data_IF_751750190773
#
_entry.id   IF_751750190773
#
_cell.length_a   1.000
_cell.length_b   1.000
_cell.length_c   1.000
_cell.angle_alpha   90.00
_cell.angle_beta   90.00
_cell.angle_gamma   90.00
#
_symmetry.space_group_name_H-M   'P 1'
#
loop_
_entity.id
_entity.type
_entity.pdbx_description
1 polymer ?
#
# COMPACT_ATOMS: atom_id res chain seq x y z
N UNK A 1 -35.45 -12.01 8.62
CA UNK A 1 -36.33 -10.87 8.77
C UNK A 1 -34.99 -10.52 9.95
N UNK A 2 -34.54 -11.27 11.20
CA UNK A 2 -33.63 -10.77 12.37
C UNK A 2 -31.68 -11.59 11.38
N UNK A 3 -32.09 -11.83 10.79
CA UNK A 3 -30.64 -12.75 10.17
C UNK A 3 -29.95 -11.61 9.04
N UNK A 4 -31.17 -11.08 8.04
CA UNK A 4 -30.40 -10.08 7.25
C UNK A 4 -30.21 -8.90 7.75
N UNK A 5 -31.18 -8.37 8.90
CA UNK A 5 -30.60 -7.13 9.65
C UNK A 5 -29.03 -7.41 10.21
N UNK A 6 -28.92 -8.97 10.82
CA UNK A 6 -27.74 -8.98 11.30
C UNK A 6 -26.29 -9.22 10.17
N UNK A 7 -27.13 -9.74 9.15
CA UNK A 7 -25.95 -9.61 7.89
C UNK A 7 -25.65 -7.85 7.48
N UNK A 8 -26.94 -7.20 7.14
CA UNK A 8 -26.48 -5.87 7.20
C UNK A 8 -25.66 -4.82 7.88
N UNK A 9 -25.29 -5.33 9.24
CA UNK A 9 -24.43 -4.53 10.51
C UNK A 9 -23.31 -5.01 10.59
N UNK A 10 -22.94 -6.17 9.81
CA UNK A 10 -21.46 -6.65 9.74
C UNK A 10 -21.44 -6.12 8.51
N UNK A 11 -22.20 -6.56 7.55
CA UNK A 11 -21.27 -5.43 6.31
C UNK A 11 -21.35 -4.14 6.51
N UNK A 12 -21.54 -3.31 6.90
CA UNK A 12 -22.07 -1.65 7.47
C UNK A 12 -20.41 -1.62 8.27
N UNK A 13 -20.42 -2.43 9.08
CA UNK A 13 -19.04 -2.24 10.40
C UNK A 13 -17.81 -2.52 9.09
N UNK A 14 -17.61 -3.54 8.50
CA UNK A 14 -16.35 -4.19 7.79
C UNK A 14 -16.20 -2.78 6.56
N UNK A 15 -17.64 -1.99 5.87
CA UNK A 15 -17.23 -0.93 4.98
C UNK A 15 -16.74 0.34 5.87
N UNK A 16 -17.53 0.35 7.07
CA UNK A 16 -17.01 1.66 8.35
C UNK A 16 -15.35 1.72 8.15
N UNK A 17 -15.03 0.54 8.89
CA UNK A 17 -13.54 -0.24 9.29
C UNK A 17 -12.19 0.13 7.86
N UNK A 18 -12.56 -1.02 6.83
CA UNK A 18 -12.32 -0.24 5.54
C UNK A 18 -12.11 1.29 5.15
N UNK A 19 -13.23 1.93 5.36
CA UNK A 19 -13.14 3.00 4.77
C UNK A 19 -12.16 4.18 5.90
N UNK A 20 -12.33 3.26 7.25
CA UNK A 20 -11.46 3.88 8.48
C UNK A 20 -9.64 3.57 7.78
N UNK A 21 -9.64 2.62 7.63
CA UNK A 21 -7.86 2.61 7.67
C UNK A 21 -7.59 2.96 6.17
N UNK A 22 -8.31 2.94 5.15
CA UNK A 22 -7.90 4.22 4.02
C UNK A 22 -7.58 5.84 4.14
N UNK A 23 -8.64 5.99 5.69
CA UNK A 23 -7.57 7.36 5.54
C UNK A 23 -6.96 7.74 6.86
N UNK A 24 -6.58 6.49 7.46
CA UNK A 24 -5.39 6.62 8.27
C UNK A 24 -4.00 6.27 7.52
N UNK A 25 -4.03 5.39 6.10
CA UNK A 25 -2.96 5.18 4.76
C UNK A 25 -2.96 6.41 4.26
N UNK A 26 -4.31 7.14 4.24
CA UNK A 26 -3.96 8.51 3.31
C UNK A 26 -3.16 9.52 3.94
N UNK A 27 -3.80 9.66 5.58
CA UNK A 27 -3.51 10.75 6.42
C UNK A 27 -2.01 10.31 7.18
N UNK A 28 -1.40 9.22 6.98
CA UNK A 28 -0.31 8.70 7.60
C UNK A 28 0.88 9.61 7.36
N UNK A 29 1.64 10.46 8.51
CA UNK A 29 2.64 11.06 8.17
C UNK A 29 4.22 10.67 7.80
N UNK A 30 4.23 9.07 8.32
CA UNK A 30 5.48 8.57 7.96
C UNK A 30 4.27 7.17 6.89
N UNK A 31 5.29 7.27 5.70
CA UNK A 31 4.58 5.54 5.17
C UNK A 31 5.84 4.73 3.98
N UNK A 32 6.16 3.74 3.90
CA UNK A 32 6.80 3.27 2.68
C UNK A 32 5.86 3.33 1.68
N UNK A 33 7.04 3.06 0.50
CA UNK A 33 6.53 2.50 -0.74
C UNK A 33 7.07 1.25 -1.64
N UNK A 34 6.49 0.80 -2.19
CA UNK A 34 7.26 -0.10 -3.24
C UNK A 34 7.43 0.17 -4.16
N UNK A 35 8.21 0.50 -4.88
CA UNK A 35 8.26 0.78 -6.61
C UNK A 35 8.60 -0.17 -7.50
N UNK A 36 8.46 -0.03 -8.95
CA UNK A 36 8.84 -1.67 -9.61
C UNK A 36 9.20 -1.04 -11.06
N UNK A 37 9.57 -1.37 -11.86
CA UNK A 37 10.07 -0.99 -13.42
C UNK A 37 9.39 -1.23 -14.14
N UNK A 38 8.27 -1.74 -13.99
CA UNK A 38 7.14 -1.32 -15.03
C UNK A 38 5.36 -1.46 -14.40
N UNK A 39 4.68 -0.59 -15.23
CA UNK A 39 3.31 -1.13 -14.23
C UNK A 39 2.63 -2.24 -14.39
N UNK A 40 3.28 -3.38 -15.26
CA UNK A 40 3.12 -4.68 -15.19
C UNK A 40 3.29 -5.15 -13.74
N UNK A 41 4.21 -4.87 -13.08
CA UNK A 41 4.82 -5.47 -11.93
C UNK A 41 3.52 -4.60 -10.97
N UNK A 42 3.69 -3.44 -10.96
CA UNK A 42 2.69 -2.48 -9.72
C UNK A 42 1.67 -3.16 -9.77
N UNK A 43 1.16 -3.57 -10.60
CA UNK A 43 -0.75 -4.44 -11.24
C UNK A 43 -0.55 -5.47 -10.57
N UNK A 44 1.24 -6.06 -10.67
CA UNK A 44 1.22 -7.85 -10.21
C UNK A 44 0.73 -7.60 -8.79
N UNK A 45 1.45 -6.83 -8.26
CA UNK A 45 1.47 -6.58 -6.68
C UNK A 45 -0.01 -6.23 -6.13
N UNK A 46 -0.60 -5.39 -6.78
CA UNK A 46 -1.78 -4.89 -6.63
C UNK A 46 -2.41 -6.45 -6.43
N UNK A 47 -3.10 -6.86 -6.97
CA UNK A 47 -3.32 -8.04 -7.10
C UNK A 47 -3.23 -9.75 -6.08
N UNK A 48 -2.03 -9.45 -6.20
CA UNK A 48 -1.35 -10.13 -4.61
C UNK A 48 -1.47 -9.58 -3.52
N UNK A 49 -1.46 -8.85 -3.22
CA UNK A 49 -1.87 -8.06 -1.53
C UNK A 49 -3.54 -8.06 -1.36
N UNK A 50 -3.84 -7.45 -2.69
CA UNK A 50 -5.68 -7.71 -2.41
C UNK A 50 -5.82 -9.59 -1.90
N UNK A 51 -5.35 -10.40 -2.41
CA UNK A 51 -5.82 -11.63 -2.59
C UNK A 51 -5.39 -11.75 -1.08
N UNK A 52 -4.57 -11.16 -0.01
CA UNK A 52 -4.17 -10.95 1.39
C UNK A 52 -5.26 -10.35 2.35
N UNK A 53 -6.08 -9.84 1.87
CA UNK A 53 -6.75 -8.53 2.26
C UNK A 53 -5.80 -7.84 3.01
N UNK A 54 -4.70 -6.89 1.79
CA UNK A 54 -3.78 -6.35 2.57
C UNK A 54 -4.35 -4.91 2.47
N UNK A 55 -3.39 -3.88 3.92
CA UNK A 55 -3.77 -2.35 3.77
C UNK A 55 -2.81 -1.78 2.92
N UNK A 56 -3.11 -1.12 1.40
CA UNK A 56 -2.32 -0.70 0.84
C UNK A 56 -3.13 0.27 -0.62
N UNK A 57 -2.53 1.03 -0.75
CA UNK A 57 -2.70 1.64 -1.98
C UNK A 57 -1.72 1.68 -3.18
N UNK A 58 -2.67 1.56 -4.06
CA UNK A 58 -1.79 1.83 -5.69
C UNK A 58 -1.53 3.35 -5.91
N UNK A 59 -0.36 4.10 -5.86
CA UNK A 59 -0.35 5.63 -6.10
C UNK A 59 0.98 5.65 -7.56
N UNK A 60 0.68 7.29 -8.35
CA UNK A 60 2.10 7.31 -8.78
C UNK A 60 3.10 7.34 -7.88
N UNK A 61 4.17 7.29 -8.91
CA UNK A 61 5.28 7.47 -7.78
C UNK A 61 5.79 8.63 -7.48
N UNK A 62 5.85 9.09 -6.70
CA UNK A 62 6.26 10.43 -6.31
C UNK A 62 7.35 11.09 -7.06
N UNK A 63 7.66 11.86 -7.14
CA UNK A 63 8.16 12.57 -8.28
C UNK A 63 9.82 13.05 -7.49
N UNK A 64 9.70 12.97 -5.93
CA UNK A 64 10.93 12.91 -5.74
C UNK A 64 12.17 11.64 -5.72
N UNK A 65 11.02 10.54 -5.69
CA UNK A 65 11.51 9.21 -6.25
C UNK A 65 11.84 9.21 -7.29
N UNK A 66 10.84 9.52 -8.79
CA UNK A 66 11.21 9.16 -9.63
C UNK A 66 10.46 10.83 -10.87
N UNK A 67 11.04 10.76 -12.12
CA UNK A 67 10.30 11.59 -12.69
C UNK A 67 9.61 11.15 -14.03
N UNK A 68 9.62 9.87 -13.65
CA UNK A 68 8.40 9.12 -14.90
C UNK A 68 6.86 8.93 -14.21
N UNK A 69 6.29 8.18 -15.14
CA UNK A 69 4.88 8.02 -14.71
C UNK A 69 4.79 6.16 -14.38
N UNK A 70 5.82 6.11 -13.54
CA UNK A 70 5.59 4.40 -12.48
C UNK A 70 4.88 4.80 -11.28
N UNK A 71 4.49 3.56 -11.64
CA UNK A 71 3.21 3.10 -10.05
C UNK A 71 3.80 2.56 -8.91
N UNK A 72 3.81 3.07 -7.96
CA UNK A 72 4.12 2.53 -6.37
C UNK A 72 3.20 1.73 -5.26
N UNK A 73 3.58 0.84 -4.61
CA UNK A 73 2.72 0.54 -3.59
C UNK A 73 2.44 1.17 -2.64
N UNK A 74 1.61 1.99 -1.85
CA UNK A 74 1.80 2.94 -0.63
C UNK A 74 1.38 2.20 0.65
N UNK A 75 2.20 1.51 1.66
CA UNK A 75 1.81 1.13 3.03
C UNK A 75 2.12 1.15 4.40
N UNK A 76 1.44 1.08 5.49
CA UNK A 76 1.86 1.47 6.75
C UNK A 76 3.50 0.87 6.80
N UNK A 77 4.46 1.41 7.81
CA UNK A 77 5.89 1.17 7.91
C UNK A 77 5.83 -0.34 8.48
N UNK A 78 4.87 -0.96 9.43
CA UNK A 78 4.86 -2.00 10.18
C UNK A 78 4.71 -3.17 9.66
N UNK A 79 4.21 -3.20 7.97
CA UNK A 79 3.42 -4.10 7.18
C UNK A 79 4.83 -4.19 6.18
N UNK A 80 6.07 -3.74 6.02
CA UNK A 80 6.93 -3.95 5.26
C UNK A 80 7.44 -5.07 4.89
N UNK A 81 8.07 -6.31 5.77
CA UNK A 81 8.51 -7.27 6.17
C UNK A 81 7.35 -8.08 5.61
N UNK A 82 6.27 -8.35 5.75
CA UNK A 82 5.13 -9.37 5.57
C UNK A 82 5.15 -8.80 3.95
N UNK A 83 4.48 -7.62 3.62
CA UNK A 83 4.30 -7.59 2.09
C UNK A 83 5.65 -8.05 1.18
N UNK A 84 6.57 -7.49 1.67
CA UNK A 84 7.74 -7.94 0.97
C UNK A 84 8.00 -9.40 0.92
N UNK A 85 7.36 -10.26 1.60
CA UNK A 85 7.54 -11.35 1.68
C UNK A 85 6.76 -12.14 0.58
N UNK A 86 5.12 -11.69 1.14
CA UNK A 86 4.25 -12.03 0.03
C UNK A 86 4.40 -11.48 -1.82
N UNK A 87 5.10 -10.75 -1.67
CA UNK A 87 5.41 -10.34 -2.64
C UNK A 87 6.14 -11.20 -3.61
N UNK A 88 7.78 -11.63 -2.57
CA UNK A 88 8.61 -12.08 -3.35
C UNK A 88 7.96 -13.74 -3.06
N UNK A 89 7.15 -14.21 -2.64
CA UNK A 89 6.80 -15.70 -3.25
C UNK A 89 5.68 -15.80 -3.97
N UNK A 90 5.18 -14.50 -4.58
CA UNK A 90 4.34 -14.78 -5.43
C UNK A 90 5.29 -13.81 -6.98
N UNK A 91 6.67 -14.03 -7.02
CA UNK A 91 7.39 -13.60 -8.07
C UNK A 91 7.22 -12.06 -8.39
N UNK A 92 6.71 -11.17 -8.00
CA UNK A 92 6.74 -9.84 -8.13
C UNK A 92 7.96 -8.97 -7.46
N UNK A 93 8.72 -8.85 -8.62
CA UNK A 93 9.94 -7.70 -7.96
C UNK A 93 9.68 -6.44 -7.90
N UNK A 94 10.23 -6.64 -6.54
CA UNK A 94 10.10 -5.15 -5.61
C UNK A 94 11.34 -4.49 -6.39
N UNK A 95 11.02 -3.17 -6.87
CA UNK A 95 12.63 -2.48 -7.66
C UNK A 95 13.89 -1.28 -6.53
N UNK A 96 12.36 -1.27 -6.17
CA UNK A 96 13.16 -0.19 -4.71
C UNK A 96 11.97 -0.30 -3.36
N UNK A 97 12.64 0.02 -2.14
CA UNK A 97 11.75 0.21 -0.89
C UNK A 97 12.13 1.50 -0.83
N UNK A 98 10.96 2.68 -0.70
CA UNK A 98 11.32 3.91 0.20
C UNK A 98 10.63 4.08 1.35
N UNK A 99 11.18 4.44 2.62
CA UNK A 99 10.58 5.46 3.81
C UNK A 99 10.39 6.73 3.26
N UNK A 100 8.97 7.22 3.15
CA UNK A 100 8.69 8.69 2.85
C UNK A 100 8.02 9.27 4.28
N UNK A 101 8.26 10.61 4.32
CA UNK A 101 7.99 10.89 5.30
C UNK A 101 7.22 12.62 5.00
N UNK A 102 6.40 13.14 5.05
CA UNK A 102 5.69 14.40 5.25
C UNK A 102 5.58 15.21 5.58
N UNK A 103 6.67 16.12 4.79
CA UNK A 103 6.99 17.63 6.25
C UNK A 103 6.24 18.93 5.41
N UNK A 104 4.91 18.68 5.54
CA UNK A 104 3.85 20.31 4.67
C UNK A 104 4.03 19.69 3.47
N UNK A 105 4.33 20.32 3.15
CA UNK A 105 4.05 20.76 1.22
C UNK A 105 5.34 19.55 0.37
N UNK A 106 6.42 19.56 1.19
CA UNK A 106 7.69 18.38 0.80
C UNK A 106 7.38 17.19 1.61
N UNK A 107 8.29 16.19 0.74
CA UNK A 107 8.42 14.74 1.26
C UNK A 107 9.78 14.73 1.32
N UNK A 108 10.46 14.21 2.89
CA UNK A 108 11.67 13.43 2.89
C UNK A 108 11.68 11.88 2.34
N UNK A 109 12.40 11.44 1.40
CA UNK A 109 12.46 9.97 0.98
C UNK A 109 13.80 9.21 1.23
N UNK A 110 13.59 8.41 1.82
CA UNK A 110 14.52 7.85 2.62
C UNK A 110 14.93 6.30 1.82
N UNK A 111 15.71 5.65 0.75
CA UNK A 111 15.79 4.48 0.39
C UNK A 111 16.28 3.59 1.40
N UNK A 112 15.69 2.30 1.10
CA UNK A 112 15.37 0.92 2.30
C UNK A 112 16.00 0.20 1.59
N UNK A 113 17.27 -0.40 2.00
CA UNK A 113 17.63 -1.72 1.87
C UNK A 113 17.13 -3.39 2.28
N UNK A 114 16.64 -3.69 1.60
CA UNK A 114 15.67 -5.19 1.94
C UNK A 114 16.94 -6.30 1.87
N UNK A 115 16.78 -6.81 3.53
CA UNK A 115 17.92 -7.89 3.58
C UNK A 115 17.38 -8.89 3.01
#
# INVERSE_FOLDING_TARGET
>A
MLKEHLQMLVLLTIIKWVNTMNKELLKAPQYCVFTFATTSYALKAERVLKAVDADFMVIPTLREISSSCGLSVKFLPDNLEEYASELNDHQVAIESVYRVKKNGHRNTVEKLELQ
#
